data_IF_912005266817
#
_entry.id   IF_912005266817
#
_cell.length_a   1.000
_cell.length_b   1.000
_cell.length_c   1.000
_cell.angle_alpha   90.00
_cell.angle_beta   90.00
_cell.angle_gamma   90.00
#
_symmetry.space_group_name_H-M   'P 1'
#
loop_
_entity.id
_entity.type
_entity.pdbx_description
1 polymer ?
#
# COMPACT_ATOMS: atom_id res chain seq x y z
N UNK A 1 0.85 5.32 25.44
CA UNK A 1 -0.58 4.59 25.16
C UNK A 1 -0.88 3.41 25.70
N UNK A 2 -2.48 3.57 26.09
CA UNK A 2 -3.13 2.96 26.75
C UNK A 2 -4.07 1.86 25.84
N UNK A 3 -3.58 0.65 25.85
CA UNK A 3 -4.16 -0.07 25.23
C UNK A 3 -5.74 -0.68 26.08
N UNK A 4 -6.73 -0.44 25.90
CA UNK A 4 -7.50 -0.82 25.82
C UNK A 4 -8.14 -2.50 25.83
N UNK A 5 -8.65 -3.10 27.07
CA UNK A 5 -8.48 -4.24 27.04
C UNK A 5 -8.35 -5.25 28.33
N UNK A 6 -9.40 -5.84 28.76
CA UNK A 6 -9.28 -6.32 30.37
C UNK A 6 -8.89 -7.53 30.63
N UNK A 7 -7.90 -8.20 29.71
CA UNK A 7 -7.12 -9.53 29.77
C UNK A 7 -5.76 -8.76 29.75
N UNK A 8 -5.01 -9.06 30.81
CA UNK A 8 -3.50 -8.70 31.66
C UNK A 8 -2.26 -8.39 30.28
N UNK A 9 -2.63 -7.34 30.15
CA UNK A 9 -1.66 -6.70 28.95
C UNK A 9 -0.25 -6.93 29.31
N UNK A 10 0.36 -7.66 28.81
CA UNK A 10 1.71 -8.10 29.27
C UNK A 10 2.88 -7.20 28.46
N UNK A 11 2.68 -5.84 27.95
CA UNK A 11 3.21 -5.09 27.31
C UNK A 11 3.73 -3.76 27.58
N UNK A 12 5.29 -3.92 28.14
CA UNK A 12 5.32 -2.15 28.74
C UNK A 12 5.97 -1.33 27.74
N UNK A 13 5.55 -0.11 27.05
CA UNK A 13 6.18 0.35 26.07
C UNK A 13 6.85 1.91 26.54
N UNK A 14 8.28 1.93 27.07
CA UNK A 14 8.56 2.89 27.90
C UNK A 14 8.79 3.73 27.24
N UNK A 15 8.92 3.78 25.64
CA UNK A 15 9.51 5.01 24.96
C UNK A 15 8.13 5.68 25.21
N UNK A 16 6.95 5.11 24.97
CA UNK A 16 5.53 5.50 24.40
C UNK A 16 5.27 6.95 24.88
N UNK A 17 5.44 7.41 26.06
CA UNK A 17 5.69 8.43 26.92
C UNK A 17 6.30 9.65 26.50
N UNK A 18 7.79 9.48 26.00
CA UNK A 18 8.64 10.57 25.70
C UNK A 18 7.92 11.49 24.85
N UNK A 19 7.18 12.54 25.25
CA UNK A 19 6.28 13.19 24.00
C UNK A 19 6.31 14.50 24.50
N UNK A 20 7.47 15.01 25.22
CA UNK A 20 6.85 16.64 25.34
C UNK A 20 6.69 18.27 24.56
N UNK A 21 7.51 16.58 23.20
CA UNK A 21 7.16 17.84 21.69
C UNK A 21 6.99 16.60 20.75
N UNK A 22 5.89 16.55 19.44
CA UNK A 22 5.93 16.63 18.29
C UNK A 22 7.16 16.46 18.03
N UNK A 23 8.13 15.25 17.28
CA UNK A 23 9.22 14.94 16.17
C UNK A 23 10.42 14.92 17.21
N UNK A 24 10.72 14.96 18.57
CA UNK A 24 11.94 14.82 19.31
C UNK A 24 11.93 13.42 20.16
N UNK A 25 11.09 12.64 19.95
CA UNK A 25 11.08 11.10 20.68
C UNK A 25 12.36 10.51 20.56
N UNK A 26 12.68 10.31 19.03
CA UNK A 26 14.22 9.62 18.56
C UNK A 26 15.09 10.08 19.24
N UNK A 27 15.87 11.21 19.26
CA UNK A 27 16.76 12.14 19.43
C UNK A 27 17.14 12.55 20.95
N UNK A 28 15.74 12.11 22.17
CA UNK A 28 16.16 11.86 23.13
C UNK A 28 16.76 10.70 23.57
N UNK A 29 15.64 9.24 22.97
CA UNK A 29 16.26 8.18 23.21
C UNK A 29 17.89 7.62 22.77
N UNK A 30 18.14 8.77 21.41
CA UNK A 30 19.53 8.81 21.38
C UNK A 30 20.62 9.61 22.38
N UNK A 31 20.08 10.80 23.03
CA UNK A 31 20.77 11.63 23.79
C UNK A 31 20.90 10.81 24.96
N UNK A 32 19.71 10.06 25.47
CA UNK A 32 19.42 9.06 26.78
C UNK A 32 20.64 7.74 26.87
N UNK A 33 20.87 7.29 25.52
CA UNK A 33 21.46 6.09 24.81
C UNK A 33 23.10 6.63 24.88
N UNK A 34 23.43 7.88 24.45
CA UNK A 34 24.74 8.71 24.55
C UNK A 34 25.12 8.55 26.12
N UNK A 35 24.38 9.12 26.75
CA UNK A 35 24.39 9.64 28.42
C UNK A 35 24.72 8.25 29.50
N UNK A 36 23.98 7.52 28.84
CA UNK A 36 24.49 5.93 29.97
C UNK A 36 25.57 5.04 29.22
N UNK A 37 26.24 5.75 27.91
CA UNK A 37 27.29 5.11 27.50
C UNK A 37 26.71 3.46 27.02
N UNK A 38 25.80 3.75 26.00
CA UNK A 38 24.74 1.99 25.70
C UNK A 38 25.56 1.88 24.37
N UNK A 39 26.16 0.37 24.54
CA UNK A 39 26.84 0.08 23.52
C UNK A 39 26.43 0.09 21.52
N UNK A 40 24.90 0.08 21.74
CA UNK A 40 24.10 0.40 20.21
C UNK A 40 23.37 2.30 20.44
N UNK A 41 24.55 3.14 20.73
CA UNK A 41 23.86 3.97 20.86
C UNK A 41 24.23 5.00 19.14
N UNK A 42 25.14 4.49 18.72
CA UNK A 42 24.86 5.11 17.81
C UNK A 42 25.08 4.36 16.21
N UNK A 43 24.18 2.98 16.12
CA UNK A 43 23.73 2.50 15.39
C UNK A 43 22.61 3.26 14.90
N UNK A 44 22.55 2.79 13.52
CA UNK A 44 21.25 3.11 12.33
C UNK A 44 20.35 2.84 12.63
N UNK A 45 19.20 3.55 12.39
CA UNK A 45 17.88 2.86 12.59
C UNK A 45 18.24 1.46 11.95
N UNK A 46 16.98 0.46 11.66
CA UNK A 46 16.56 -0.38 10.77
C UNK A 46 16.28 0.01 10.12
N UNK A 47 16.03 -0.53 8.79
CA UNK A 47 15.42 0.64 7.54
C UNK A 47 14.91 -1.27 6.83
N UNK A 48 13.64 -1.17 6.34
CA UNK A 48 13.66 -2.04 5.68
C UNK A 48 12.58 -3.27 6.75
N UNK A 49 12.56 -4.50 6.46
CA UNK A 49 12.14 -5.35 6.69
C UNK A 49 12.38 -6.19 7.78
N UNK A 50 12.16 -5.75 9.09
CA UNK A 50 12.78 -5.79 10.23
C UNK A 50 13.71 -6.91 10.28
N UNK A 51 13.25 -8.58 9.53
CA UNK A 51 13.59 -9.55 9.89
C UNK A 51 14.98 -10.13 8.99
N UNK A 52 14.84 -9.41 7.80
CA UNK A 52 15.73 -9.15 7.15
C UNK A 52 17.16 -9.18 6.30
N UNK A 53 17.40 -7.98 7.53
CA UNK A 53 18.79 -7.55 8.07
C UNK A 53 19.24 -6.81 6.54
N UNK A 54 20.26 -6.99 6.02
CA UNK A 54 20.98 -6.07 5.21
C UNK A 54 20.59 -6.62 3.90
N UNK A 55 19.73 -7.56 3.77
CA UNK A 55 19.25 -8.80 2.12
C UNK A 55 18.43 -7.56 1.42
N UNK A 56 18.36 -7.34 0.22
CA UNK A 56 17.51 -6.49 -1.00
C UNK A 56 16.25 -7.66 -0.53
N UNK A 57 15.27 -7.36 -0.18
CA UNK A 57 13.63 -7.27 -0.80
C UNK A 57 13.62 -8.40 -2.33
N UNK A 58 13.96 -7.66 -3.17
CA UNK A 58 14.12 -8.73 -4.34
C UNK A 58 14.93 -9.94 -4.75
N UNK A 59 15.95 -9.35 -3.88
CA UNK A 59 17.15 -10.94 -3.51
C UNK A 59 16.14 -11.87 -2.65
N UNK A 60 15.88 -11.66 -1.65
CA UNK A 60 14.44 -12.02 -0.76
C UNK A 60 13.69 -13.26 -1.25
N UNK A 61 13.05 -12.64 -2.03
CA UNK A 61 12.13 -12.92 -2.97
C UNK A 61 12.41 -13.77 -3.83
N UNK A 62 12.89 -13.51 -4.76
CA UNK A 62 13.26 -14.54 -6.07
C UNK A 62 13.83 -15.65 -5.42
N UNK A 63 14.58 -15.90 -4.27
CA UNK A 63 15.44 -16.81 -3.86
C UNK A 63 14.02 -17.62 -3.06
N UNK A 64 13.26 -17.55 -2.73
CA UNK A 64 11.81 -18.13 -1.95
C UNK A 64 10.91 -18.65 -2.91
N UNK A 65 10.51 -17.83 -4.08
CA UNK A 65 9.51 -17.85 -5.13
C UNK A 65 9.76 -17.57 -6.30
N UNK A 66 11.19 -17.56 -6.72
CA UNK A 66 11.61 -17.39 -7.78
C UNK A 66 11.37 -15.62 -8.46
N UNK A 67 11.48 -16.19 -10.42
CA UNK A 67 11.14 -14.70 -10.97
C UNK A 67 10.43 -15.78 -12.38
N UNK A 68 9.47 -14.78 -12.44
CA UNK A 68 8.26 -15.54 -13.42
C UNK A 68 8.54 -14.10 -14.65
N UNK A 69 9.30 -14.28 -16.18
CA UNK A 69 9.15 -13.31 -16.58
C UNK A 69 7.75 -12.88 -16.93
N UNK A 70 7.35 -11.32 -17.40
CA UNK A 70 6.03 -11.26 -17.85
C UNK A 70 5.63 -9.46 -17.78
N UNK A 71 5.30 -9.13 -18.75
CA UNK A 71 4.90 -7.85 -19.40
C UNK A 71 4.82 -6.52 -18.85
N UNK A 72 5.07 -5.71 -19.15
CA UNK A 72 4.74 -4.23 -18.56
C UNK A 72 3.99 -3.56 -20.18
N UNK A 73 3.03 -3.26 -19.71
CA UNK A 73 1.90 -2.52 -20.81
C UNK A 73 1.27 -0.87 -20.39
N UNK A 74 1.37 -0.08 -20.50
CA UNK A 74 0.77 1.45 -20.51
C UNK A 74 -1.06 0.87 -20.09
N UNK A 75 -1.64 1.26 -19.97
CA UNK A 75 -3.04 1.28 -19.08
C UNK A 75 -4.21 2.07 -20.02
N UNK A 76 -3.49 3.12 -20.53
CA UNK A 76 -4.28 3.81 -21.42
C UNK A 76 -3.87 3.68 -22.67
N UNK A 77 -2.88 2.78 -23.23
CA UNK A 77 -3.15 2.73 -24.26
C UNK A 77 -2.43 1.23 -25.15
N UNK A 78 -2.82 0.47 -24.14
CA UNK A 78 -1.96 -1.00 -24.46
C UNK A 78 -0.69 -1.48 -24.90
N UNK A 79 0.37 -0.02 -24.78
CA UNK A 79 1.42 -0.14 -25.72
C UNK A 79 2.44 -1.09 -24.73
N UNK A 80 3.60 -2.15 -24.69
CA UNK A 80 3.74 -2.75 -24.85
C UNK A 80 5.47 -1.85 -24.38
N UNK A 81 5.79 -1.54 -23.55
CA UNK A 81 6.73 -0.96 -22.77
C UNK A 81 7.49 -1.99 -22.32
N UNK A 82 7.56 -3.04 -21.59
CA UNK A 82 9.10 -4.08 -21.64
C UNK A 82 8.50 -5.18 -20.59
N UNK A 83 9.79 -5.50 -20.24
CA UNK A 83 9.54 -6.91 -19.25
C UNK A 83 9.97 -6.56 -17.93
N UNK A 84 9.39 -7.78 -17.06
CA UNK A 84 9.46 -7.55 -15.58
C UNK A 84 9.84 -9.59 -15.36
N UNK A 85 10.45 -9.07 -14.12
CA UNK A 85 10.82 -10.26 -13.42
C UNK A 85 9.73 -11.18 -12.26
N UNK A 86 9.15 -10.38 -12.64
CA UNK A 86 7.65 -10.98 -11.92
C UNK A 86 6.88 -10.05 -11.11
N UNK A 87 4.95 -9.94 -11.34
CA UNK A 87 4.35 -9.01 -10.24
C UNK A 87 4.59 -8.74 -9.44
N UNK A 88 5.23 -10.03 -8.83
CA UNK A 88 5.46 -9.40 -6.68
C UNK A 88 6.52 -8.79 -6.65
N UNK A 89 7.53 -8.43 -7.76
CA UNK A 89 8.33 -6.93 -7.19
C UNK A 89 7.45 -5.85 -7.30
N UNK A 90 6.25 -5.54 -7.32
CA UNK A 90 5.86 -4.48 -8.05
C UNK A 90 4.45 -4.06 -7.20
N UNK A 91 4.54 -3.06 -6.35
CA UNK A 91 3.65 -2.80 -5.68
C UNK A 91 2.51 -1.42 -6.63
N UNK A 92 1.34 -1.67 -6.05
CA UNK A 92 0.26 -0.14 -6.96
C UNK A 92 0.67 0.62 -6.32
N UNK A 93 1.14 1.98 -7.26
CA UNK A 93 1.40 3.13 -6.58
C UNK A 93 2.68 3.34 -6.70
N UNK A 94 3.87 1.92 -6.60
CA UNK A 94 5.01 2.40 -7.18
C UNK A 94 5.54 2.92 -8.50
N UNK A 95 6.81 4.28 -7.85
CA UNK A 95 7.68 4.56 -9.23
C UNK A 95 9.05 4.54 -9.39
N UNK A 96 9.23 3.90 -8.22
CA UNK A 96 11.27 3.74 -8.61
C UNK A 96 10.81 2.19 -9.05
N UNK A 97 12.00 1.56 -9.92
CA UNK A 97 12.56 0.75 -10.07
C UNK A 97 11.79 -0.11 -11.14
N UNK A 98 10.92 0.98 -12.06
CA UNK A 98 10.22 0.40 -13.39
C UNK A 98 11.01 -0.02 -14.22
N UNK A 99 12.35 0.86 -14.29
CA UNK A 99 13.67 1.36 -15.50
C UNK A 99 12.89 1.41 -16.81
N UNK A 100 11.65 2.29 -16.86
CA UNK A 100 10.77 2.84 -18.30
C UNK A 100 11.26 4.51 -18.66
N UNK A 101 11.68 4.21 -19.75
CA UNK A 101 11.54 6.37 -20.31
C UNK A 101 10.47 6.71 -20.42
N UNK A 102 10.15 7.95 -20.62
CA UNK A 102 8.87 8.88 -20.72
C UNK A 102 7.96 9.10 -19.45
N UNK A 103 8.67 8.83 -18.33
CA UNK A 103 7.44 8.81 -17.60
C UNK A 103 7.74 10.42 -16.62
N UNK A 104 7.18 10.78 -15.41
CA UNK A 104 7.26 9.76 -14.13
C UNK A 104 6.17 8.48 -14.66
N UNK A 105 6.25 7.03 -14.20
CA UNK A 105 5.38 6.11 -14.23
C UNK A 105 5.31 5.64 -13.24
N UNK A 106 4.01 4.89 -12.72
CA UNK A 106 3.38 4.37 -11.96
C UNK A 106 3.04 3.34 -11.99
N UNK A 107 2.94 1.98 -11.40
CA UNK A 107 1.93 0.95 -11.33
C UNK A 107 1.08 1.10 -10.62
N UNK A 108 -0.11 0.89 -11.62
CA UNK A 108 -1.49 0.98 -11.20
C UNK A 108 -2.49 0.00 -11.26
N UNK A 109 -1.71 -1.10 -11.56
CA UNK A 109 -2.79 -2.25 -11.51
C UNK A 109 -1.69 -3.44 -11.82
N UNK A 110 -2.09 -4.86 -11.51
CA UNK A 110 -1.58 -5.88 -11.80
C UNK A 110 -2.52 -7.05 -12.15
N UNK A 111 -2.49 -7.91 -13.18
CA UNK A 111 -3.01 -9.04 -13.58
C UNK A 111 -2.12 -10.44 -13.13
N UNK A 112 -2.61 -10.68 -12.41
CA UNK A 112 -1.88 -11.78 -11.49
C UNK A 112 -2.10 -12.80 -11.69
N UNK A 113 -3.20 -12.91 -13.00
CA UNK A 113 -3.94 -14.56 -13.23
C UNK A 113 -2.74 -14.38 -15.44
N UNK A 114 -2.29 -13.69 -15.68
CA UNK A 114 -2.04 -13.08 -16.69
C UNK A 114 -0.78 -12.90 -17.22
N UNK A 115 0.46 -12.52 -15.69
CA UNK A 115 1.70 -11.87 -15.38
C UNK A 115 1.62 -10.70 -16.05
N UNK A 116 0.53 -9.79 -15.90
CA UNK A 116 1.40 -8.38 -16.29
C UNK A 116 1.37 -7.34 -15.57
N UNK A 117 2.03 -6.49 -15.39
CA UNK A 117 1.90 -5.07 -14.60
C UNK A 117 1.45 -3.62 -15.37
N UNK A 118 0.49 -3.60 -14.77
CA UNK A 118 0.14 -2.27 -15.62
C UNK A 118 0.40 -0.81 -15.04
N UNK A 119 0.95 0.15 -16.33
CA UNK A 119 1.38 1.34 -15.61
C UNK A 119 0.92 2.27 -16.15
N UNK A 120 1.30 3.85 -15.79
CA UNK A 120 0.43 4.84 -16.53
C UNK A 120 1.38 6.15 -15.91
N UNK A 121 1.35 7.20 -16.77
CA UNK A 121 1.84 8.79 -15.91
C UNK A 121 0.52 9.23 -15.44
N UNK A 122 -0.42 9.37 -16.26
CA UNK A 122 -1.59 9.87 -15.14
C UNK A 122 -2.00 9.63 -14.13
N UNK A 123 -1.57 8.92 -13.05
CA UNK A 123 -1.44 8.32 -11.58
C UNK A 123 -2.64 8.89 -11.08
N UNK A 124 -2.26 10.53 -10.93
CA UNK A 124 -2.70 11.45 -9.90
C UNK A 124 -3.93 12.14 -10.43
N UNK A 125 -4.63 11.45 -11.79
CA UNK A 125 -5.37 12.74 -12.20
C UNK A 125 -6.84 12.28 -11.34
N UNK A 126 -7.87 12.95 -11.57
CA UNK A 126 -8.75 13.58 -11.01
C UNK A 126 -10.20 12.27 -11.15
N UNK A 127 -10.12 11.41 -11.62
CA UNK A 127 -10.56 10.33 -11.84
C UNK A 127 -10.37 9.29 -11.30
N UNK A 128 -9.45 9.70 -10.18
CA UNK A 128 -8.89 7.96 -9.60
C UNK A 128 -8.98 8.59 -8.15
N UNK A 129 -10.02 8.67 -7.67
CA UNK A 129 -10.03 9.25 -6.09
C UNK A 129 -10.22 7.56 -5.51
N UNK A 130 -9.29 7.08 -5.03
CA UNK A 130 -9.07 6.08 -3.64
C UNK A 130 -9.51 6.97 -2.53
N UNK A 131 -10.94 6.55 -2.33
CA UNK A 131 -11.47 6.89 -0.92
C UNK A 131 -12.21 6.01 -0.38
N UNK A 132 -12.64 5.16 -1.11
CA UNK A 132 -13.71 3.85 -0.39
C UNK A 132 -12.74 2.54 -0.40
N UNK A 133 -12.63 1.42 0.19
CA UNK A 133 -11.96 0.52 0.49
C UNK A 133 -13.09 -0.52 1.15
N UNK A 134 -12.42 -1.87 0.97
CA UNK A 134 -13.06 -2.55 2.07
C UNK A 134 -11.92 -3.57 2.83
N UNK A 135 -12.67 -3.71 4.44
CA UNK A 135 -11.08 -3.86 5.22
C UNK A 135 -11.85 -5.42 5.24
N UNK A 136 -11.22 -6.64 6.00
CA UNK A 136 -11.36 -7.92 5.79
C UNK A 136 -10.42 -8.03 7.42
N UNK A 137 -10.26 -9.38 8.15
CA UNK A 137 -9.57 -9.90 9.07
C UNK A 137 -9.95 -8.47 10.20
N UNK A 138 -10.87 -8.19 10.61
CA UNK A 138 -10.68 -6.94 11.38
C UNK A 138 -10.43 -7.18 12.64
N UNK A 139 -9.57 -7.07 13.78
CA UNK A 139 -8.79 -7.15 15.43
C UNK A 139 -9.16 -5.76 15.50
N UNK A 140 -9.95 -5.75 16.94
CA UNK A 140 -10.59 -4.71 17.53
C UNK A 140 -8.87 -4.91 18.44
N UNK A 141 -8.58 -4.52 19.47
CA UNK A 141 -7.82 -4.29 20.81
C UNK A 141 -8.99 -4.62 21.87
N UNK A 142 -9.36 -3.72 21.59
CA UNK A 142 -10.73 -3.64 23.26
C UNK A 142 -11.89 -4.96 22.56
N UNK A 143 -11.25 -6.09 21.86
CA UNK A 143 -12.09 -7.06 22.15
C UNK A 143 -13.31 -7.09 21.26
N UNK A 144 -14.26 -5.83 21.25
CA UNK A 144 -15.72 -5.54 20.62
C UNK A 144 -15.29 -4.61 19.89
N UNK A 145 -16.60 -4.03 19.20
CA UNK A 145 -16.90 -3.05 17.87
C UNK A 145 -16.54 -2.06 18.62
N UNK A 146 -16.11 -0.76 18.47
CA UNK A 146 -16.22 0.38 18.85
C UNK A 146 -17.70 0.99 18.97
N UNK A 147 -17.95 1.61 20.11
CA UNK A 147 -19.70 2.57 19.68
C UNK A 147 -19.99 3.35 18.58
N UNK A 148 -18.88 4.08 18.39
CA UNK A 148 -18.96 5.05 17.36
C UNK A 148 -18.09 5.03 16.00
N UNK A 149 -18.48 4.04 15.07
CA UNK A 149 -17.45 3.83 14.01
C UNK A 149 -17.92 5.20 12.62
N UNK A 150 -18.59 6.27 13.39
CA UNK A 150 -18.38 7.53 12.12
C UNK A 150 -17.71 8.71 12.44
N UNK A 151 -16.62 8.58 13.48
CA UNK A 151 -15.41 9.50 13.84
C UNK A 151 -14.27 8.85 13.95
N UNK A 152 -13.35 8.14 13.21
CA UNK A 152 -12.53 7.27 13.39
C UNK A 152 -11.48 7.98 12.65
N UNK A 153 -10.39 7.91 12.49
CA UNK A 153 -9.08 8.10 11.90
C UNK A 153 -8.88 6.58 11.27
N UNK A 154 -8.62 6.80 10.41
CA UNK A 154 -8.09 5.55 9.26
C UNK A 154 -6.30 6.18 8.77
N UNK A 155 -5.55 5.30 9.30
CA UNK A 155 -4.30 5.31 8.94
C UNK A 155 -3.83 3.66 7.92
N UNK A 156 -3.23 4.61 6.55
CA UNK A 156 -3.10 3.82 5.85
C UNK A 156 -1.52 4.41 5.41
N UNK A 157 -1.38 5.01 4.82
CA UNK A 157 0.10 6.36 4.43
C UNK A 157 0.34 7.33 5.21
N UNK A 158 -1.29 8.14 5.64
CA UNK A 158 -0.87 9.42 5.85
C UNK A 158 -2.40 8.89 7.09
N UNK A 159 -2.45 9.98 8.22
CA UNK A 159 -4.00 9.88 8.82
C UNK A 159 -5.21 10.93 8.31
N UNK A 160 -6.14 10.06 8.10
CA UNK A 160 -7.68 10.43 7.18
C UNK A 160 -8.67 10.68 8.24
N UNK A 161 -9.68 11.12 8.50
CA UNK A 161 -10.85 10.64 8.67
C UNK A 161 -11.14 9.79 8.42
N UNK A 162 -12.33 8.62 8.79
CA UNK A 162 -12.66 8.10 8.10
C UNK A 162 -14.50 7.24 8.87
N UNK A 163 -15.25 7.24 7.81
CA UNK A 163 -16.29 6.72 8.06
C UNK A 163 -16.59 5.30 7.62
N UNK A 164 -17.03 3.90 9.11
CA UNK A 164 -17.47 2.92 8.04
C UNK A 164 -18.95 2.76 7.68
N UNK A 165 -19.22 2.43 6.73
CA UNK A 165 -20.55 2.51 6.20
C UNK A 165 -20.99 0.79 6.40
N UNK A 166 -22.17 0.67 6.91
CA UNK A 166 -22.64 -0.17 7.21
C UNK A 166 -23.19 -0.76 5.85
N UNK A 167 -22.91 -2.35 5.68
CA UNK A 167 -23.12 -3.27 4.49
C UNK A 167 -24.55 -3.78 4.73
N UNK A 168 -25.58 -2.83 5.13
CA UNK A 168 -26.93 -4.03 5.15
C UNK A 168 -26.96 -4.57 3.97
N UNK A 169 -26.12 -4.96 3.13
CA UNK A 169 -26.29 -5.84 2.12
C UNK A 169 -26.14 -7.24 2.52
N UNK A 170 -26.56 -7.88 2.09
CA UNK A 170 -26.94 -9.36 2.24
C UNK A 170 -25.23 -10.16 1.40
N UNK A 171 -24.67 -9.44 0.24
CA UNK A 171 -23.17 -10.26 -0.55
C UNK A 171 -22.42 -10.13 0.63
N UNK A 172 -22.58 -8.89 1.50
CA UNK A 172 -21.11 -8.10 1.95
C UNK A 172 -21.25 -9.78 3.15
N UNK A 173 -21.93 -10.75 3.57
CA UNK A 173 -21.53 -11.24 4.36
C UNK A 173 -20.68 -13.07 3.60
N UNK A 174 -19.18 -13.19 4.11
CA UNK A 174 -18.32 -13.72 3.80
C UNK A 174 -17.43 -13.70 2.64
N UNK A 175 -16.88 -12.59 2.34
CA UNK A 175 -15.46 -13.27 1.60
C UNK A 175 -15.01 -14.10 2.45
N UNK A 176 -15.06 -15.15 2.47
CA UNK A 176 -14.03 -16.33 3.22
C UNK A 176 -14.64 -16.52 4.79
N UNK A 177 -15.92 -16.09 4.76
CA UNK A 177 -16.51 -16.73 6.65
C UNK A 177 -16.12 -15.72 7.81
N UNK A 178 -14.87 -14.47 6.68
CA UNK A 178 -14.81 -13.54 8.13
C UNK A 178 -15.26 -11.94 7.75
N UNK A 179 -15.30 -10.93 8.47
CA UNK A 179 -16.45 -10.08 9.12
C UNK A 179 -15.37 -9.11 8.02
N UNK A 180 -16.23 -8.28 7.30
CA UNK A 180 -15.95 -7.45 5.67
C UNK A 180 -16.61 -5.90 6.21
N UNK A 181 -15.85 -4.93 6.28
CA UNK A 181 -16.37 -3.21 6.27
C UNK A 181 -15.85 -2.66 5.18
N UNK A 182 -16.57 -1.81 5.28
CA UNK A 182 -16.06 -0.82 4.10
C UNK A 182 -16.19 0.63 4.72
N UNK A 183 -14.77 1.13 4.42
CA UNK A 183 -14.38 2.03 4.92
C UNK A 183 -14.49 3.58 3.86
N UNK A 184 -15.04 4.68 4.60
CA UNK A 184 -15.03 5.69 3.18
C UNK A 184 -13.88 6.99 4.19
N UNK A 185 -12.70 6.81 3.03
CA UNK A 185 -11.65 8.38 3.86
C UNK A 185 -12.47 9.82 3.37
N UNK A 186 -12.28 10.71 3.93
CA UNK A 186 -12.74 12.20 4.11
C UNK A 186 -11.82 13.09 3.11
N UNK A 187 -11.07 11.99 2.73
CA UNK A 187 -10.01 12.38 1.33
C UNK A 187 -9.17 11.31 1.00
N UNK A 188 -8.52 11.77 -0.31
CA UNK A 188 -8.20 10.56 -1.60
C UNK A 188 -6.88 10.35 -0.86
N UNK A 189 -7.00 9.07 -0.52
CA UNK A 189 -5.39 7.85 -0.49
C UNK A 189 -5.03 7.27 -1.43
N UNK A 190 -3.88 7.93 -2.40
CA UNK A 190 -3.48 6.67 -3.16
C UNK A 190 -2.21 5.34 -2.59
N UNK A 191 -2.34 5.73 -0.96
CA UNK A 191 -1.71 4.28 -0.66
C UNK A 191 -2.39 3.29 -0.22
N UNK A 192 -3.28 3.93 -0.51
CA UNK A 192 -4.84 2.20 -0.32
C UNK A 192 -4.41 1.22 -1.34
N UNK A 193 -3.44 -0.01 -0.89
CA UNK A 193 -3.01 -1.14 -1.67
C UNK A 193 -3.35 -2.70 -0.89
N UNK A 194 -4.13 -3.59 -1.56
CA UNK A 194 -4.39 -4.68 -1.12
C UNK A 194 -3.68 -4.77 -0.72
N UNK A 195 -3.66 -5.66 0.92
CA UNK A 195 -2.89 -6.74 1.49
C UNK A 195 -1.86 -5.94 2.70
N UNK A 196 -2.01 -4.55 2.80
CA UNK A 196 -1.79 -3.33 3.67
C UNK A 196 -2.68 -3.56 4.52
N UNK A 197 -2.30 -3.07 5.95
CA UNK A 197 -3.57 -2.49 7.03
C UNK A 197 -3.57 -1.33 7.30
N UNK A 198 -5.26 -1.48 7.35
CA UNK A 198 -5.68 0.36 7.28
C UNK A 198 -5.88 -0.11 9.25
N UNK A 199 -5.09 0.87 10.00
CA UNK A 199 -5.35 1.33 11.69
C UNK A 199 -6.25 2.17 11.79
N UNK A 200 -7.32 1.89 13.03
CA UNK A 200 -8.17 2.78 12.95
C UNK A 200 -7.97 3.51 14.53
N UNK A 201 -7.98 4.18 14.56
CA UNK A 201 -8.07 5.73 15.65
C UNK A 201 -9.03 6.56 16.53
N UNK A 202 -8.88 6.74 17.86
CA UNK A 202 -9.86 7.74 18.02
C UNK A 202 -9.08 8.24 18.55
N UNK A 203 -8.88 9.48 18.32
CA UNK A 203 -7.58 10.27 18.94
C UNK A 203 -6.05 10.16 18.96
N UNK A 204 -5.95 9.76 20.14
CA UNK A 204 -4.78 9.15 20.36
C UNK A 204 -4.63 7.73 20.59
N UNK A 205 -5.67 7.17 20.64
CA UNK A 205 -5.69 5.68 21.07
C UNK A 205 -6.12 4.76 19.87
N UNK A 206 -5.36 3.81 19.70
CA UNK A 206 -5.36 2.96 18.32
C UNK A 206 -6.52 2.25 18.87
N UNK A 207 -7.32 1.38 18.32
CA UNK A 207 -8.70 0.73 18.52
C UNK A 207 -8.86 -0.63 17.96
N UNK A 208 -7.34 -0.32 16.68
CA UNK A 208 -7.76 -1.67 16.14
C UNK A 208 -7.14 -1.54 14.70
N UNK A 209 -7.28 -2.85 14.02
CA UNK A 209 -6.65 -2.48 12.69
C UNK A 209 -7.54 -3.93 11.78
N UNK A 210 -7.51 -3.77 10.12
CA UNK A 210 -7.98 -4.57 9.52
C UNK A 210 -7.49 -4.78 8.14
N UNK A 211 -7.27 -6.02 6.98
CA UNK A 211 -6.20 -5.87 6.34
C UNK A 211 -7.11 -5.50 4.69
N UNK A 212 -6.59 -4.45 4.30
CA UNK A 212 -7.00 -4.17 2.88
C UNK A 212 -7.63 -5.08 2.34
N UNK A 213 -8.82 -5.28 1.40
CA UNK A 213 -8.68 -6.06 0.27
C UNK A 213 -8.77 -5.91 -0.64
N UNK A 214 -9.67 -4.91 -1.53
CA UNK A 214 -9.97 -4.40 -2.86
C UNK A 214 -10.35 -3.04 -2.35
N UNK A 215 -10.05 -1.95 -3.00
CA UNK A 215 -10.92 -0.66 -3.15
C UNK A 215 -12.70 -1.08 -3.85
N UNK A 216 -13.49 -0.11 -3.13
CA UNK A 216 -14.97 -0.64 -3.27
C UNK A 216 -15.67 -0.28 -4.84
N UNK A 217 -14.21 0.45 -5.22
CA UNK A 217 -14.52 0.58 -6.56
C UNK A 217 -14.38 -0.26 -7.56
N UNK A 218 -15.22 -1.13 -7.54
CA UNK A 218 -15.08 -2.42 -8.74
C UNK A 218 -14.54 -1.59 -10.06
N UNK A 219 -14.23 -0.55 -9.90
CA UNK A 219 -13.93 0.36 -11.33
C UNK A 219 -12.20 -0.22 -10.60
N UNK A 220 -11.46 -1.06 -10.86
CA UNK A 220 -9.94 -0.76 -10.84
C UNK A 220 -9.28 0.38 -11.45
N UNK A 221 -8.07 0.59 -11.72
CA UNK A 221 -7.77 1.81 -12.62
C UNK A 221 -8.43 1.66 -13.62
N UNK A 222 -8.63 2.70 -14.83
CA UNK A 222 -9.22 1.96 -15.97
C UNK A 222 -8.07 1.72 -17.28
N UNK A 223 -8.17 0.60 -17.43
CA UNK A 223 -7.26 -0.05 -18.18
C UNK A 223 -8.03 0.11 -19.56
N UNK A 224 -7.63 0.62 -20.85
CA UNK A 224 -8.44 0.21 -21.76
C UNK A 224 -8.61 -1.12 -22.66
N UNK A 225 -9.42 -1.56 -23.06
CA UNK A 225 -9.76 -2.87 -23.82
C UNK A 225 -8.49 -3.47 -24.53
N UNK A 226 -7.73 -2.74 -25.50
CA UNK A 226 -6.84 -3.02 -26.57
C UNK A 226 -5.40 -3.37 -25.03
N UNK A 227 -5.27 -3.03 -24.25
CA UNK A 227 -4.18 -3.27 -22.71
C UNK A 227 -4.87 -4.66 -22.11
N UNK A 228 -6.28 -5.09 -22.23
CA UNK A 228 -6.64 -6.00 -21.67
C UNK A 228 -6.71 -7.71 -22.24
N UNK A 229 -6.63 -7.05 -23.53
CA UNK A 229 -6.79 -8.38 -24.66
C UNK A 229 -5.56 -8.27 -24.83
N UNK A 230 -4.43 -7.41 -24.92
CA UNK A 230 -2.94 -7.89 -24.83
C UNK A 230 -2.41 -8.81 -23.67
N UNK A 231 -2.84 -8.39 -22.52
CA UNK A 231 -2.67 -8.90 -21.72
C UNK A 231 -3.15 -10.50 -21.82
N UNK A 232 -4.33 -10.67 -21.82
CA UNK A 232 -4.99 -12.55 -22.47
C UNK A 232 -4.31 -12.95 -23.44
N UNK A 233 -3.56 -12.37 -23.80
CA UNK A 233 -2.67 -13.19 -25.23
C UNK A 233 -2.41 -13.98 -24.55
N UNK A 234 -1.80 -15.47 -24.63
CA UNK A 234 -1.39 -16.51 -24.69
C UNK A 234 0.01 -16.89 -24.72
N UNK A 235 0.59 -16.59 -26.10
CA UNK A 235 1.90 -16.32 -26.47
C UNK A 235 2.44 -14.35 -26.28
N UNK A 236 2.97 -13.99 -25.39
CA UNK A 236 3.53 -12.55 -25.53
C UNK A 236 4.70 -12.40 -25.78
N UNK A 237 5.50 -13.80 -27.00
CA UNK A 237 6.77 -13.10 -27.33
C UNK A 237 6.13 -12.44 -28.74
N UNK A 238 5.36 -12.16 -29.11
CA UNK A 238 4.95 -11.88 -30.60
C UNK A 238 4.68 -10.00 -30.51
N UNK A 239 4.67 -9.73 -29.25
CA UNK A 239 4.25 -8.36 -29.02
C UNK A 239 5.80 -7.39 -29.27
N UNK A 240 6.99 -7.89 -30.20
CA UNK A 240 8.06 -7.25 -30.71
C UNK A 240 8.48 -6.15 -29.88
N UNK A 241 9.06 -5.20 -30.23
CA UNK A 241 9.80 -4.66 -29.49
C UNK A 241 8.92 -3.48 -28.79
N UNK A 242 9.59 -3.15 -27.36
CA UNK A 242 9.23 -2.59 -26.25
C UNK A 242 9.14 -0.70 -27.24
N UNK A 243 7.78 -0.07 -26.88
CA UNK A 243 7.65 1.24 -27.52
C UNK A 243 8.26 2.11 -26.50
N UNK A 244 9.13 3.15 -27.23
CA UNK A 244 10.00 4.18 -26.89
C UNK A 244 9.19 5.29 -26.88
N UNK A 245 8.71 5.69 -25.56
CA UNK A 245 8.17 6.97 -25.20
C UNK A 245 8.98 7.95 -25.24
N UNK A 246 9.58 8.54 -26.22
CA UNK A 246 10.29 10.12 -26.30
C UNK A 246 9.09 11.31 -25.51
N UNK A 247 10.25 11.71 -24.55
CA UNK A 247 9.87 12.62 -23.71
C UNK A 247 9.32 14.15 -24.32
N UNK A 248 8.34 14.50 -25.09
CA UNK A 248 8.56 16.10 -25.39
C UNK A 248 9.09 16.95 -24.75
N UNK A 249 10.11 17.37 -25.43
CA UNK A 249 11.06 18.85 -24.81
C UNK A 249 10.12 19.64 -24.27
N UNK A 250 9.83 20.00 -23.28
CA UNK A 250 9.51 21.13 -22.91
C UNK A 250 9.67 22.79 -23.76
N UNK A 251 9.14 22.71 -24.67
CA UNK A 251 9.76 23.75 -25.56
C UNK A 251 8.54 23.98 -27.11
N UNK A 252 7.54 24.91 -26.53
CA UNK A 252 6.42 25.50 -27.23
C UNK A 252 5.24 25.73 -25.88
N UNK A 253 5.69 25.98 -25.00
CA UNK A 253 4.43 27.50 -24.64
C UNK A 253 5.25 28.52 -24.15
N UNK A 254 5.81 29.50 -25.28
CA UNK A 254 5.68 30.76 -24.44
C UNK A 254 4.04 31.82 -24.60
#
# INVERSE_FOLDING_TARGET
MKAIGGETLTCIFPFGSFSTLPNNLQDEVRKLAEKFDLPNKDRKDSQGICFLGKIKFSEFVARHIGEMEGVILEAETGDFLGKHQGFWFYTVGQRQGLRLSGGPWYVVEKDVKNNVVFVSRNYYSIDKRRRLFRVGSLKWLGGSHPRQMNQLQCKSNDLFQCLFLSNDDPASLHAYGQEVAVVQLSEDDQGLAAGQFASFYEGRTCLGSGVILESWDDLGFPVCPKALEVAAMGDKSELGKPVKIKNKRLSEVI
#
